data_IF_113847280497
#
_entry.id   IF_113847280497
#
_cell.length_a   1.000
_cell.length_b   1.000
_cell.length_c   1.000
_cell.angle_alpha   90.00
_cell.angle_beta   90.00
_cell.angle_gamma   90.00
#
_symmetry.space_group_name_H-M   'P 1'
#
loop_
_entity.id
_entity.type
_entity.pdbx_description
1 polymer ?
#
# COMPACT_ATOMS: atom_id res chain seq x y z
N UNK A 1 -17.21 3.66 -1.66
CA UNK A 1 -18.85 2.89 -2.05
C UNK A 1 -19.91 3.92 -0.94
N UNK A 2 -21.03 4.09 -1.58
CA UNK A 2 -22.34 4.40 -0.95
C UNK A 2 -23.47 4.14 -1.18
N UNK A 3 -24.38 3.51 -0.34
CA UNK A 3 -25.58 2.83 -0.43
C UNK A 3 -25.98 2.25 1.03
N UNK A 4 -27.15 1.57 0.83
CA UNK A 4 -27.60 0.64 2.05
C UNK A 4 -26.74 -0.56 1.86
N UNK A 5 -26.18 -0.81 1.25
CA UNK A 5 -25.17 -2.33 1.20
C UNK A 5 -23.85 -1.99 0.41
N UNK A 6 -22.92 -2.18 1.54
CA UNK A 6 -21.69 -1.72 1.65
C UNK A 6 -20.79 -2.40 2.24
N UNK A 7 -19.60 -2.55 2.37
CA UNK A 7 -18.72 -3.49 3.02
C UNK A 7 -18.56 -2.51 4.35
N UNK A 8 -18.90 -1.75 4.78
CA UNK A 8 -19.09 -1.12 6.30
C UNK A 8 -19.58 -2.09 7.15
N UNK A 9 -19.64 -3.15 7.16
CA UNK A 9 -19.94 -3.92 8.24
C UNK A 9 -19.01 -4.94 8.99
N UNK A 10 -19.82 -5.55 10.02
CA UNK A 10 -19.25 -6.66 10.99
C UNK A 10 -17.98 -7.87 9.93
N UNK A 11 -18.41 -8.15 8.60
CA UNK A 11 -17.89 -9.50 8.08
C UNK A 11 -16.42 -8.75 7.45
N UNK A 12 -16.67 -7.40 7.19
CA UNK A 12 -15.02 -6.39 7.31
C UNK A 12 -14.12 -6.96 8.02
N UNK A 13 -14.24 -7.38 9.24
CA UNK A 13 -13.40 -7.76 10.45
C UNK A 13 -12.75 -9.10 9.82
N UNK A 14 -13.59 -10.18 8.95
CA UNK A 14 -13.04 -11.05 8.72
C UNK A 14 -12.72 -11.42 7.13
N UNK A 15 -12.91 -10.04 6.49
CA UNK A 15 -12.18 -10.26 4.76
C UNK A 15 -13.56 -10.23 4.05
N UNK A 16 -14.86 -9.96 4.61
CA UNK A 16 -15.83 -10.28 3.87
C UNK A 16 -16.10 -8.55 3.14
N UNK A 17 -15.49 -8.96 1.76
CA UNK A 17 -15.09 -7.61 0.71
C UNK A 17 -16.24 -7.90 -0.17
N UNK A 18 -17.16 -7.10 -0.87
CA UNK A 18 -18.11 -7.24 -2.00
C UNK A 18 -17.01 -7.32 -3.32
N UNK A 19 -15.87 -6.45 -2.96
CA UNK A 19 -14.63 -6.23 -4.54
C UNK A 19 -13.52 -6.62 -3.46
N UNK A 20 -12.40 -7.54 -3.25
CA UNK A 20 -11.38 -8.01 -2.64
C UNK A 20 -10.34 -6.95 -2.90
N UNK A 21 -8.57 -7.70 -2.38
CA UNK A 21 -7.71 -6.58 -2.70
C UNK A 21 -7.12 -7.02 -4.00
N UNK A 22 -6.18 -6.78 -4.40
CA UNK A 22 -5.21 -7.44 -5.09
C UNK A 22 -3.63 -7.76 -4.57
N UNK A 23 -3.02 -8.46 -5.14
CA UNK A 23 -1.61 -8.81 -4.50
C UNK A 23 -1.00 -7.57 -3.95
N UNK A 24 -0.38 -6.87 -4.92
CA UNK A 24 0.35 -5.40 -4.57
C UNK A 24 -0.45 -4.59 -3.45
N UNK A 25 -1.46 -4.49 -3.40
CA UNK A 25 -2.22 -3.68 -2.16
C UNK A 25 -2.01 -4.46 -1.13
N UNK A 26 -2.14 -6.03 -0.83
CA UNK A 26 -1.72 -6.68 0.35
C UNK A 26 -0.23 -6.65 0.59
N UNK A 27 0.46 -6.39 -0.04
CA UNK A 27 1.77 -6.31 -0.10
C UNK A 27 2.26 -4.49 0.32
N UNK A 28 1.74 -3.92 -0.18
CA UNK A 28 1.96 -2.44 0.08
C UNK A 28 1.29 -2.40 1.62
N UNK A 29 0.28 -3.13 2.29
CA UNK A 29 -0.05 -2.99 3.66
C UNK A 29 0.46 -3.92 4.66
N UNK A 30 0.47 -5.12 4.47
CA UNK A 30 1.99 -5.75 5.16
C UNK A 30 3.18 -4.91 5.23
N UNK A 31 3.78 -4.66 4.07
CA UNK A 31 5.25 -3.82 4.18
C UNK A 31 4.86 -2.52 5.24
N UNK A 32 3.56 -1.88 5.18
CA UNK A 32 3.68 -0.72 6.55
C UNK A 32 3.90 -1.27 7.86
N UNK A 33 3.56 -2.73 8.19
CA UNK A 33 3.96 -3.92 9.40
C UNK A 33 5.61 -3.52 9.61
N UNK A 34 6.11 -4.37 8.40
CA UNK A 34 7.38 -4.44 8.34
C UNK A 34 8.34 -3.46 8.15
N UNK A 35 7.86 -2.02 8.19
CA UNK A 35 8.54 -1.13 8.02
C UNK A 35 8.04 0.20 8.64
N UNK A 36 8.42 -0.43 10.26
CA UNK A 36 8.03 0.20 11.52
C UNK A 36 6.99 1.35 11.24
N UNK A 37 5.69 0.63 10.34
CA UNK A 37 4.48 1.52 10.63
C UNK A 37 4.49 2.57 9.49
N UNK A 38 5.33 2.72 8.69
CA UNK A 38 5.59 3.68 7.24
C UNK A 38 5.06 2.63 6.19
N UNK A 39 4.49 3.48 5.25
CA UNK A 39 3.96 2.83 4.41
C UNK A 39 4.40 3.51 3.14
N UNK A 40 4.64 2.49 2.04
CA UNK A 40 5.67 3.15 0.81
C UNK A 40 4.64 2.45 -0.39
N UNK A 41 4.30 3.74 -1.43
CA UNK A 41 3.53 3.36 -2.30
C UNK A 41 4.72 2.61 -3.51
N UNK A 42 4.11 1.27 -3.81
CA UNK A 42 4.71 0.63 -4.40
C UNK A 42 4.92 0.91 -5.78
N UNK A 43 6.04 0.83 -6.51
CA UNK A 43 6.01 1.20 -8.20
C UNK A 43 7.32 0.64 -8.56
N UNK A 44 6.61 -0.05 -9.87
CA UNK A 44 7.74 -0.93 -11.09
C UNK A 44 8.90 -0.42 -11.50
N UNK A 45 8.68 0.90 -12.07
CA UNK A 45 9.74 1.55 -12.63
C UNK A 45 11.19 2.54 -11.72
N UNK A 46 11.69 1.98 -11.45
CA UNK A 46 12.87 3.20 -11.22
C UNK A 46 12.78 4.65 -11.93
N UNK A 47 12.99 4.50 -13.20
CA UNK A 47 13.86 5.54 -14.37
C UNK A 47 13.38 4.85 -15.43
N UNK A 48 13.13 6.35 -16.73
CA UNK A 48 12.79 5.73 -17.86
C UNK A 48 14.34 6.46 -18.14
N UNK A 49 15.30 5.95 -19.36
CA UNK A 49 16.18 6.62 -20.02
C UNK A 49 15.52 6.37 -21.66
N UNK A 50 16.14 7.21 -22.60
CA UNK A 50 16.04 7.42 -24.22
C UNK A 50 17.63 6.31 -24.61
N UNK A 51 17.49 6.17 -25.76
CA UNK A 51 18.83 5.60 -26.36
C UNK A 51 20.04 6.58 -26.25
N UNK A 52 20.56 7.52 -25.97
CA UNK A 52 20.96 8.37 -25.73
C UNK A 52 21.58 8.63 -23.99
N UNK A 53 21.01 8.02 -23.52
CA UNK A 53 20.86 7.80 -21.53
C UNK A 53 20.75 9.06 -20.78
N UNK A 54 19.65 9.76 -21.44
CA UNK A 54 19.07 11.35 -21.57
C UNK A 54 17.47 10.78 -20.26
N UNK A 55 17.21 11.13 -19.21
CA UNK A 55 16.54 10.74 -18.25
C UNK A 55 15.00 11.30 -18.49
N UNK A 56 14.28 10.77 -19.09
CA UNK A 56 13.11 10.76 -19.47
C UNK A 56 12.37 11.19 -17.85
N UNK A 57 12.22 10.06 -17.24
CA UNK A 57 10.99 9.98 -15.83
C UNK A 57 11.99 9.35 -14.55
N UNK A 58 11.62 9.74 -13.60
CA UNK A 58 12.62 8.85 -12.52
C UNK A 58 11.25 9.09 -11.05
N UNK A 59 11.16 7.91 -11.08
CA UNK A 59 10.34 7.63 -9.29
C UNK A 59 10.97 7.34 -8.11
N UNK A 60 10.13 7.97 -7.31
CA UNK A 60 10.85 8.36 -5.50
C UNK A 60 10.12 7.59 -4.71
N UNK A 61 10.53 6.67 -4.40
CA UNK A 61 9.56 5.92 -3.16
C UNK A 61 8.48 7.43 -2.36
N UNK A 62 7.21 7.48 -2.45
CA UNK A 62 6.45 8.23 -1.13
C UNK A 62 6.39 7.18 -0.34
N UNK A 63 6.35 7.80 0.97
CA UNK A 63 6.12 7.68 2.32
C UNK A 63 5.20 7.96 3.20
N UNK A 64 4.68 7.25 3.92
CA UNK A 64 3.73 8.05 4.77
C UNK A 64 3.84 7.15 6.11
N UNK A 65 3.96 7.80 7.28
CA UNK A 65 3.67 7.44 8.80
C UNK A 65 2.18 7.00 8.66
N UNK A 66 1.99 5.91 8.88
CA UNK A 66 0.09 5.21 8.71
C UNK A 66 0.04 4.90 10.38
N UNK A 67 0.97 4.21 11.20
CA UNK A 67 1.00 3.74 12.47
C UNK A 67 2.15 3.89 13.28
N UNK A 68 1.94 4.20 14.55
CA UNK A 68 2.85 4.45 15.63
C UNK A 68 4.09 3.55 15.87
N UNK A 69 5.25 3.38 15.33
CA UNK A 69 6.00 2.13 16.02
C UNK A 69 6.21 1.07 16.97
N UNK A 70 5.44 1.30 17.75
CA UNK A 70 5.13 0.75 18.30
C UNK A 70 4.02 -0.73 18.47
N UNK A 71 2.87 0.38 17.37
CA UNK A 71 1.92 -0.81 17.57
C UNK A 71 2.48 -1.42 16.32
N UNK A 72 2.74 -0.52 15.15
CA UNK A 72 3.40 -1.91 14.02
C UNK A 72 4.00 -3.09 14.74
N UNK A 73 5.13 -2.71 15.54
CA UNK A 73 5.58 -3.48 16.21
C UNK A 73 4.64 -5.00 17.32
N UNK A 74 3.89 -4.36 17.26
CA UNK A 74 2.62 -5.49 18.17
C UNK A 74 2.11 -6.45 17.33
N UNK A 75 2.06 -6.33 16.12
CA UNK A 75 1.38 -6.96 14.95
C UNK A 75 2.04 -7.40 14.18
N UNK A 76 3.06 -7.18 14.13
CA UNK A 76 4.03 -7.66 13.22
C UNK A 76 4.40 -9.11 13.55
#
# INVERSE_FOLDING_TARGET
>A
ESGTRNDRGLALALGGLTRGVTPIEMVQAYSSLANAGVRVTPYFIMEVRDSSGVLLESNVPTREIVLDERTAYIVA
#
